data_IF_257205628940
#
_entry.id   IF_257205628940
#
_cell.length_a   1.000
_cell.length_b   1.000
_cell.length_c   1.000
_cell.angle_alpha   90.00
_cell.angle_beta   90.00
_cell.angle_gamma   90.00
#
_symmetry.space_group_name_H-M   'P 1'
#
loop_
_entity.id
_entity.type
_entity.pdbx_description
1 polymer ?
#
# COMPACT_ATOMS: atom_id res chain seq x y z
N UNK A 1 4.89 -9.03 -3.02
CA UNK A 1 3.63 -8.12 -2.77
C UNK A 1 4.29 -6.74 -1.43
N UNK A 2 3.58 -5.90 -1.09
CA UNK A 2 3.79 -4.94 -0.47
C UNK A 2 2.60 -4.77 0.66
N UNK A 3 2.65 -4.22 1.84
CA UNK A 3 1.98 -3.95 2.67
C UNK A 3 2.66 -2.98 3.71
N UNK A 4 1.67 -1.89 3.49
CA UNK A 4 1.83 -0.44 4.57
C UNK A 4 1.33 -0.49 5.25
N UNK A 5 1.58 0.07 6.36
CA UNK A 5 1.14 0.23 8.05
C UNK A 5 1.22 1.69 7.89
N UNK A 6 -0.01 2.86 7.73
CA UNK A 6 0.29 3.94 7.51
C UNK A 6 1.12 4.49 6.26
N UNK A 7 1.46 5.49 6.24
CA UNK A 7 1.98 6.48 5.07
C UNK A 7 3.31 6.85 5.42
N UNK A 8 3.39 8.07 4.79
CA UNK A 8 5.10 9.01 4.71
C UNK A 8 6.07 8.48 4.19
N UNK A 9 7.04 8.35 5.02
CA UNK A 9 8.14 8.21 4.49
C UNK A 9 8.45 6.90 3.86
N UNK A 10 8.10 5.95 4.56
CA UNK A 10 8.00 4.58 4.89
C UNK A 10 7.35 4.19 3.76
N UNK A 11 6.22 4.15 3.52
CA UNK A 11 5.32 4.12 1.96
C UNK A 11 6.24 4.64 1.06
N UNK A 12 6.40 5.76 0.52
CA UNK A 12 7.14 6.36 -0.23
C UNK A 12 8.78 5.56 -0.62
N UNK A 13 9.02 5.47 0.53
CA UNK A 13 10.43 4.76 0.44
C UNK A 13 10.56 3.11 -0.40
N UNK A 14 9.73 2.69 0.11
CA UNK A 14 9.10 1.39 -0.64
C UNK A 14 8.39 1.07 -1.94
N UNK A 15 7.47 2.48 -2.33
CA UNK A 15 7.48 2.77 -3.43
C UNK A 15 8.53 3.16 -4.73
N UNK A 16 9.73 3.72 -4.08
CA UNK A 16 10.37 4.75 -5.36
C UNK A 16 11.27 3.64 -5.25
N UNK A 17 11.89 2.46 -4.23
CA UNK A 17 12.34 1.61 -4.60
C UNK A 17 12.40 0.20 -6.30
N UNK A 18 11.14 0.27 -6.08
CA UNK A 18 11.06 -0.19 -7.63
C UNK A 18 11.10 0.92 -8.89
N UNK A 19 11.40 1.61 -8.72
CA UNK A 19 11.50 2.77 -9.92
C UNK A 19 13.25 2.45 -10.57
N UNK A 20 13.84 1.73 -9.41
CA UNK A 20 15.67 1.64 -9.49
C UNK A 20 15.26 0.07 -10.58
N UNK A 21 14.16 -0.92 -10.14
CA UNK A 21 14.28 -2.41 -10.39
C UNK A 21 13.19 -2.67 -11.52
N UNK A 22 13.39 -3.34 -12.88
CA UNK A 22 12.50 -3.67 -14.16
C UNK A 22 11.52 -4.13 -13.19
N UNK A 23 10.62 -4.79 -11.92
CA UNK A 23 10.14 -5.61 -10.77
C UNK A 23 9.31 -3.84 -10.72
N UNK A 24 7.75 -4.83 -10.24
CA UNK A 24 6.70 -4.30 -10.09
C UNK A 24 6.18 -4.83 -9.12
N UNK A 25 5.15 -4.77 -7.79
CA UNK A 25 4.57 -5.17 -6.63
C UNK A 25 3.40 -5.98 -7.80
N UNK A 26 3.01 -7.47 -7.75
CA UNK A 26 1.61 -7.85 -8.06
C UNK A 26 0.92 -8.05 -7.04
N UNK A 27 1.31 -7.61 -5.60
CA UNK A 27 0.13 -7.48 -4.08
C UNK A 27 0.59 -6.22 -3.77
N UNK A 28 -0.52 -5.06 -3.14
CA UNK A 28 -0.05 -3.91 -2.37
C UNK A 28 -1.43 -4.14 -1.71
N UNK A 29 -1.01 -3.62 -0.13
CA UNK A 29 -2.10 -3.57 1.00
C UNK A 29 -2.02 -2.43 1.34
N UNK A 30 -2.90 -1.57 1.41
CA UNK A 30 -2.47 -0.37 2.58
C UNK A 30 -3.29 0.15 3.85
N UNK A 31 -3.17 -0.12 4.65
CA UNK A 31 -3.98 0.47 5.83
C UNK A 31 -3.30 1.67 6.71
N UNK A 32 -4.42 3.06 6.15
CA UNK A 32 -4.27 4.24 6.33
C UNK A 32 -5.09 5.21 6.83
N UNK A 33 -4.72 6.09 7.59
CA UNK A 33 -6.07 7.23 8.17
C UNK A 33 -6.02 7.86 7.10
N UNK A 34 -5.25 8.24 6.15
CA UNK A 34 -4.76 9.49 5.71
C UNK A 34 -5.98 9.35 4.28
N UNK A 35 -6.54 10.22 3.88
CA UNK A 35 -7.61 9.96 2.49
C UNK A 35 -6.88 10.85 1.54
N UNK A 36 -7.15 10.39 0.18
CA UNK A 36 -6.82 10.79 -0.73
C UNK A 36 -7.05 12.55 -1.35
N UNK A 37 -8.26 13.14 -0.81
CA UNK A 37 -8.28 14.48 -1.45
C UNK A 37 -7.69 15.25 -0.88
N UNK A 38 -6.69 15.31 0.12
CA UNK A 38 -5.63 16.36 0.54
C UNK A 38 -4.67 16.45 -0.14
N UNK A 39 -4.24 15.46 -1.09
CA UNK A 39 -3.70 15.36 -1.92
C UNK A 39 -2.10 14.59 -1.39
N UNK A 40 -1.65 14.38 -0.41
CA UNK A 40 -0.93 14.05 0.69
C UNK A 40 -0.27 13.09 -0.42
N UNK A 41 1.08 12.13 0.00
CA UNK A 41 1.52 11.21 -0.09
C UNK A 41 1.52 9.66 0.92
N UNK A 42 0.97 10.19 1.78
CA UNK A 42 0.59 9.44 2.87
C UNK A 42 -0.79 8.63 2.38
N UNK A 43 -1.71 9.45 1.95
CA UNK A 43 -2.88 9.08 1.44
C UNK A 43 -2.99 8.94 -0.18
N UNK A 44 -1.77 8.80 -0.69
CA UNK A 44 -1.50 8.40 -2.21
C UNK A 44 -2.45 7.25 -2.73
N UNK A 45 -3.06 7.50 -3.59
CA UNK A 45 -3.85 5.57 -3.83
C UNK A 45 -3.48 4.64 -4.46
N UNK A 46 -3.40 3.57 -4.39
CA UNK A 46 -2.54 2.22 -4.85
C UNK A 46 -2.60 2.14 -6.23
N UNK A 47 -3.55 3.01 -6.79
CA UNK A 47 -4.14 3.21 -8.60
C UNK A 47 -3.38 4.05 -9.36
N UNK A 48 -2.85 5.19 -8.02
CA UNK A 48 -1.91 6.07 -8.51
C UNK A 48 -0.13 5.62 -8.67
N UNK A 49 -0.11 4.85 -7.59
CA UNK A 49 0.86 4.03 -7.91
C UNK A 49 1.05 2.90 -8.94
N UNK A 50 0.17 2.84 -9.53
CA UNK A 50 0.56 1.30 -10.69
C UNK A 50 0.59 2.92 -11.71
N UNK A 51 0.61 4.01 -12.09
CA UNK A 51 0.50 4.94 -13.01
C UNK A 51 1.78 5.07 -13.67
N UNK A 52 2.73 5.13 -12.10
CA UNK A 52 3.77 5.42 -12.31
C UNK A 52 4.80 4.07 -12.48
N UNK A 53 4.01 2.67 -12.86
CA UNK A 53 4.64 1.46 -12.93
C UNK A 53 5.16 0.91 -11.70
N UNK A 54 5.21 1.48 -10.42
CA UNK A 54 5.92 0.84 -9.23
C UNK A 54 4.71 -0.25 -8.83
N UNK A 55 3.40 -0.50 -9.43
CA UNK A 55 2.32 -1.45 -8.88
C UNK A 55 2.51 -1.91 -10.15
N UNK A 56 2.19 -2.89 -10.49
CA UNK A 56 1.43 -4.28 -11.76
C UNK A 56 0.61 -3.84 -12.56
N UNK A 57 -0.36 -3.18 -13.20
CA UNK A 57 -1.57 -2.88 -13.64
C UNK A 57 -2.64 -4.20 -13.38
N UNK A 58 -2.19 -5.44 -13.30
CA UNK A 58 -3.23 -6.02 -12.62
C UNK A 58 -2.91 -6.43 -11.54
N UNK A 59 -2.26 -6.13 -10.80
CA UNK A 59 -1.77 -6.28 -9.18
C UNK A 59 -3.23 -6.78 -8.33
N UNK A 60 -3.31 -7.32 -7.74
CA UNK A 60 -4.48 -7.00 -6.02
C UNK A 60 -4.09 -6.08 -5.58
N UNK A 61 -4.82 -5.12 -5.60
CA UNK A 61 -4.61 -3.70 -4.63
C UNK A 61 -5.74 -3.94 -3.97
N UNK A 62 -5.05 -3.01 -2.35
CA UNK A 62 -7.07 -3.04 -1.67
C UNK A 62 -5.94 -1.73 -0.68
N UNK A 63 -7.06 -0.78 -0.78
CA UNK A 63 -6.90 0.21 0.84
C UNK A 63 -7.93 0.45 1.90
N UNK A 64 -7.55 -0.24 3.15
CA UNK A 64 -8.24 -0.09 3.88
C UNK A 64 -8.25 1.71 4.80
N UNK A 65 -9.28 2.47 4.93
CA UNK A 65 -9.24 3.58 5.51
C UNK A 65 -9.40 3.23 7.19
N UNK A 66 -8.67 2.93 8.04
CA UNK A 66 -8.86 2.66 9.17
C UNK A 66 -7.38 2.55 9.87
N UNK A 67 -7.70 2.77 11.37
CA UNK A 67 -6.52 2.68 12.39
C UNK A 67 -5.62 1.51 12.25
N UNK A 68 -4.75 0.85 12.22
CA UNK A 68 -3.47 0.05 12.17
C UNK A 68 -3.58 -0.69 13.00
N UNK A 69 -3.82 -0.16 14.12
CA UNK A 69 -4.33 -1.09 15.69
C UNK A 69 -5.33 -1.66 15.57
N UNK A 70 -6.24 -1.47 14.63
CA UNK A 70 -7.71 -2.19 14.94
C UNK A 70 -7.28 -3.74 13.44
N UNK A 71 -7.05 -2.58 12.23
CA UNK A 71 -6.73 -3.49 10.55
C UNK A 71 -5.47 -4.92 11.02
N UNK A 72 -4.63 -4.39 12.02
CA UNK A 72 -3.52 -5.38 11.32
C UNK A 72 -3.61 -6.43 12.35
N UNK A 73 -4.06 -6.36 13.41
CA UNK A 73 -4.23 -7.66 13.99
C UNK A 73 -5.39 -8.51 13.37
N UNK A 74 -6.19 -8.50 12.70
CA UNK A 74 -7.53 -8.47 12.06
C UNK A 74 -6.99 -9.54 10.91
N UNK A 75 -6.32 -9.30 10.25
CA UNK A 75 -5.43 -9.20 9.01
C UNK A 75 -4.48 -10.47 9.07
N UNK A 76 -3.75 -10.54 10.31
CA UNK A 76 -2.79 -11.27 10.79
C UNK A 76 -3.51 -12.55 11.37
N UNK A 77 -4.81 -12.37 12.15
CA UNK A 77 -5.28 -13.46 12.35
C UNK A 77 -6.07 -14.47 11.26
N UNK A 78 -6.73 -13.68 10.19
CA UNK A 78 -7.06 -14.48 9.17
C UNK A 78 -6.36 -15.52 8.50
N UNK A 79 -5.19 -14.37 8.63
CA UNK A 79 -3.47 -15.16 7.26
C UNK A 79 -3.16 -16.32 8.07
N UNK A 80 -3.41 -16.78 9.24
CA UNK A 80 -2.22 -17.98 10.39
C UNK A 80 -3.68 -19.10 9.76
N UNK A 81 -4.86 -18.98 9.50
CA UNK A 81 -5.68 -20.24 9.94
C UNK A 81 -6.15 -19.97 8.49
N UNK A 82 -5.42 -19.99 7.57
CA UNK A 82 -5.72 -20.16 6.07
C UNK A 82 -5.15 -21.11 5.24
#
# INVERSE_FOLDING_TARGET
>A
GALFVGGGVVKNFILQSMLVTPKQFEYAIQLTMDRPETGGLSGATLNEACSWGKIHENAKTVTVYSDATITLPLIVAASRDG
#
